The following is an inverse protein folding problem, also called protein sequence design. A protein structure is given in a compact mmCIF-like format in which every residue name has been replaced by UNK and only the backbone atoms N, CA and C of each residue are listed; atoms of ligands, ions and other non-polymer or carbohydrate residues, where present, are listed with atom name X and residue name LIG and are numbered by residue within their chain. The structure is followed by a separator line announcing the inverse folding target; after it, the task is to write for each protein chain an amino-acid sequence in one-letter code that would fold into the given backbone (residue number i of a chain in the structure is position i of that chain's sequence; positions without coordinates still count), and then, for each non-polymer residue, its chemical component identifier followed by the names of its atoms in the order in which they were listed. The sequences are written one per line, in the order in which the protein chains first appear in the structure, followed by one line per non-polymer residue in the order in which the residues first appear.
data_IF_612300764977
#
_entry.id   IF_612300764977
#
_cell.length_a   1.000
_cell.length_b   1.000
_cell.length_c   1.000
_cell.angle_alpha   90.00
_cell.angle_beta   90.00
_cell.angle_gamma   90.00
#
_symmetry.space_group_name_H-M   'P 1'
#
loop_
_entity.id
_entity.type
_entity.pdbx_description
1 polymer ?
#
# COMPACT_ATOMS: atom_id res chain seq x y z
N UNK A 1 42.00 41.37 2.17
CA UNK A 1 43.25 41.42 2.13
C UNK A 1 44.12 41.47 3.37
N UNK A 2 44.98 40.49 3.98
CA UNK A 2 45.79 41.25 4.73
C UNK A 2 46.81 42.58 4.56
N UNK A 3 47.18 43.27 5.77
CA UNK A 3 48.33 43.95 5.33
C UNK A 3 49.08 43.70 4.64
N UNK A 4 49.60 42.98 3.32
CA UNK A 4 50.84 42.56 2.79
C UNK A 4 49.90 42.46 1.25
N UNK A 5 48.96 42.67 1.14
CA UNK A 5 47.60 42.13 -0.17
C UNK A 5 47.03 40.85 -0.54
N UNK A 6 47.68 39.96 0.42
CA UNK A 6 46.91 38.30 0.59
C UNK A 6 45.93 38.43 0.62
N UNK A 7 45.22 37.21 0.61
CA UNK A 7 43.52 36.85 0.70
C UNK A 7 43.53 36.93 1.92
N UNK A 8 43.16 37.33 2.61
CA UNK A 8 43.32 37.83 4.50
C UNK A 8 42.57 36.43 5.11
N UNK A 9 42.46 35.61 4.52
CA UNK A 9 41.98 34.21 5.43
C UNK A 9 40.49 34.12 6.23
N UNK A 10 39.73 33.37 6.33
CA UNK A 10 38.72 33.31 7.69
C UNK A 10 39.03 32.12 8.51
N UNK A 11 39.29 32.50 9.70
CA UNK A 11 39.43 31.52 10.39
C UNK A 11 37.89 31.42 11.59
N UNK A 12 37.72 30.50 11.46
CA UNK A 12 35.95 29.99 11.89
C UNK A 12 36.55 28.47 13.15
N UNK A 13 36.11 29.17 14.06
CA UNK A 13 35.91 28.70 15.87
C UNK A 13 34.22 28.28 15.75
N UNK A 14 34.14 26.84 15.99
CA UNK A 14 32.64 26.44 16.22
C UNK A 14 32.51 25.78 17.70
N UNK A 15 31.61 26.33 18.34
CA UNK A 15 31.92 26.17 19.84
C UNK A 15 30.35 25.28 19.92
N UNK A 16 30.84 24.38 20.47
CA UNK A 16 29.25 22.98 20.19
C UNK A 16 28.65 22.22 21.78
N UNK A 17 28.08 22.28 21.91
CA UNK A 17 27.37 21.39 23.34
C UNK A 17 27.62 20.02 22.92
N UNK A 18 28.30 19.20 23.73
CA UNK A 18 29.04 18.22 23.83
C UNK A 18 27.93 16.51 24.26
N UNK A 19 26.64 17.43 24.62
CA UNK A 19 25.70 16.99 25.07
C UNK A 19 24.93 16.55 23.94
N UNK A 20 24.92 17.50 23.14
CA UNK A 20 23.75 17.52 21.71
C UNK A 20 24.93 17.23 20.58
N UNK A 21 25.55 17.03 20.39
CA UNK A 21 27.32 16.69 19.17
C UNK A 21 28.38 16.12 19.84
N UNK A 22 28.53 15.16 18.67
CA UNK A 22 29.83 14.75 18.61
C UNK A 22 30.84 15.12 17.63
N UNK A 23 31.97 15.31 17.57
CA UNK A 23 33.05 15.92 17.35
C UNK A 23 32.73 15.94 15.29
N UNK A 24 32.47 14.80 15.60
CA UNK A 24 32.62 14.24 13.57
C UNK A 24 31.29 15.00 13.33
N UNK A 25 30.33 15.16 13.77
CA UNK A 25 29.13 15.86 13.39
C UNK A 25 29.44 17.19 13.40
N UNK A 26 30.11 17.90 14.04
CA UNK A 26 30.56 19.24 13.91
C UNK A 26 31.72 19.49 12.92
N UNK A 27 32.71 18.73 12.50
CA UNK A 27 33.41 19.10 11.42
C UNK A 27 32.94 18.52 10.38
N UNK A 28 31.82 17.28 9.93
CA UNK A 28 31.15 17.78 8.87
C UNK A 28 29.91 18.74 8.59
N UNK A 29 30.11 19.30 9.60
CA UNK A 29 28.60 20.50 9.74
C UNK A 29 29.67 22.00 9.14
N UNK A 30 31.41 21.81 9.66
CA UNK A 30 32.04 23.11 9.49
C UNK A 30 32.16 22.60 7.97
N UNK A 31 32.76 21.48 7.62
CA UNK A 31 32.71 21.18 6.17
C UNK A 31 31.80 21.85 5.09
N UNK A 32 30.78 21.46 5.37
CA UNK A 32 29.55 21.81 4.64
C UNK A 32 29.68 23.76 4.54
N UNK A 33 29.60 24.19 5.47
CA UNK A 33 30.14 25.85 5.59
C UNK A 33 31.07 26.45 4.96
N UNK A 34 32.42 25.86 4.94
CA UNK A 34 33.73 26.06 4.02
C UNK A 34 32.78 25.82 2.46
N UNK A 35 32.07 24.88 2.10
CA UNK A 35 32.15 24.61 0.37
C UNK A 35 30.75 25.26 0.21
N UNK A 36 30.08 26.06 1.20
CA UNK A 36 28.84 26.70 0.71
C UNK A 36 29.45 28.33 1.05
N UNK A 37 30.87 28.47 1.74
CA UNK A 37 30.97 29.95 1.22
C UNK A 37 32.18 30.02 -0.16
N UNK A 38 32.98 29.12 -0.41
CA UNK A 38 33.82 28.48 -1.54
C UNK A 38 32.64 28.87 -2.93
N UNK A 39 31.56 28.29 -2.84
CA UNK A 39 30.55 28.41 -3.50
C UNK A 39 30.50 29.94 -4.05
N UNK A 40 29.96 30.10 -3.01
CA UNK A 40 29.38 31.57 -3.18
C UNK A 40 30.22 32.83 -3.32
N UNK A 41 32.05 32.82 -3.02
CA UNK A 41 32.41 33.20 -3.28
C UNK A 41 32.93 32.98 -4.82
N UNK A 42 32.69 31.90 -5.95
CA UNK A 42 33.11 31.58 -7.10
C UNK A 42 32.08 32.16 -7.69
N UNK A 43 30.89 32.26 -7.04
CA UNK A 43 29.65 32.60 -8.15
C UNK A 43 28.77 33.16 -7.13
N UNK A 44 29.07 34.50 -7.26
CA UNK A 44 28.23 35.39 -5.76
C UNK A 44 27.03 36.09 -6.50
N UNK A 45 26.82 36.39 -8.20
CA UNK A 45 25.42 36.00 -8.62
C UNK A 45 24.48 34.87 -8.20
N UNK A 46 24.88 33.56 -7.54
CA UNK A 46 24.05 32.50 -7.82
C UNK A 46 23.20 33.13 -6.60
N UNK A 47 21.61 32.87 -6.67
CA UNK A 47 20.84 32.43 -5.23
C UNK A 47 21.36 31.35 -4.58
N UNK A 48 21.23 32.15 -3.40
CA UNK A 48 21.52 31.76 -2.28
C UNK A 48 21.38 29.53 -2.14
N UNK A 49 20.06 29.01 -2.48
CA UNK A 49 19.49 28.40 -2.24
C UNK A 49 19.46 26.89 -3.45
N UNK A 50 20.70 28.14 -4.58
CA UNK A 50 21.29 27.05 -5.75
C UNK A 50 23.07 26.84 -5.54
N UNK A 51 23.10 27.07 -4.23
CA UNK A 51 24.69 27.05 -3.91
C UNK A 51 24.53 25.26 -3.49
N UNK A 52 25.61 24.60 -3.91
CA UNK A 52 25.93 22.95 -3.32
C UNK A 52 26.29 22.81 -2.06
N UNK A 53 25.80 22.50 -1.06
CA UNK A 53 25.96 21.92 0.44
C UNK A 53 26.67 20.68 0.37
N UNK A 54 26.36 19.91 -0.38
CA UNK A 54 26.91 18.22 -0.12
C UNK A 54 27.92 18.15 -1.14
N UNK A 55 29.28 17.55 -0.01
CA UNK A 55 30.06 17.35 -0.75
C UNK A 55 29.89 16.03 -2.22
N UNK A 56 30.56 15.55 -2.85
CA UNK A 56 30.58 14.88 -4.00
C UNK A 56 30.00 13.06 -3.15
N UNK A 57 30.47 12.90 -2.17
CA UNK A 57 30.44 11.66 -1.39
C UNK A 57 29.08 11.38 -0.92
N UNK A 58 28.85 12.18 0.01
CA UNK A 58 27.28 12.61 0.34
C UNK A 58 26.00 12.66 -0.50
N UNK A 59 26.23 13.58 -2.25
CA UNK A 59 25.31 13.14 -2.54
C UNK A 59 25.17 11.89 -3.19
N UNK A 60 26.67 10.74 -3.64
CA UNK A 60 26.41 9.38 -4.10
C UNK A 60 25.80 9.13 -2.68
N UNK A 61 26.11 9.07 -1.65
CA UNK A 61 25.48 8.29 -0.61
C UNK A 61 24.08 8.43 -0.48
N UNK A 62 23.58 9.64 -0.91
CA UNK A 62 21.68 9.62 -0.68
C UNK A 62 21.26 8.83 -2.49
N UNK A 63 22.29 9.59 -3.38
CA UNK A 63 21.06 8.96 -4.45
C UNK A 63 21.60 7.70 -5.16
N UNK A 64 22.38 7.07 -4.74
CA UNK A 64 23.15 5.67 -5.10
C UNK A 64 22.89 4.74 -3.96
N UNK A 65 23.47 5.27 -2.78
CA UNK A 65 23.56 4.07 -2.22
C UNK A 65 21.88 3.62 -1.20
N UNK A 66 21.77 4.78 -0.80
CA UNK A 66 20.51 4.81 0.01
C UNK A 66 19.30 4.98 -0.64
N UNK A 67 19.19 5.20 -2.29
CA UNK A 67 18.11 5.20 -2.91
C UNK A 67 17.63 3.78 -3.17
N UNK A 68 18.47 2.77 -2.82
CA UNK A 68 18.35 1.66 -3.34
C UNK A 68 18.43 0.76 -4.66
N UNK A 69 17.86 -0.27 -4.97
CA UNK A 69 18.47 -0.69 -6.12
C UNK A 69 16.99 -0.63 -6.69
N UNK A 70 16.97 -0.17 -8.18
CA UNK A 70 16.12 -0.20 -9.27
C UNK A 70 15.96 -1.45 -9.35
N UNK A 71 14.41 -2.17 -9.58
CA UNK A 71 14.62 -3.13 -9.72
C UNK A 71 13.03 -3.35 -10.88
N UNK A 72 12.92 -4.46 -11.98
CA UNK A 72 12.36 -4.67 -12.91
C UNK A 72 10.94 -5.02 -12.10
N UNK A 73 9.56 -3.96 -12.80
CA UNK A 73 8.46 -4.46 -12.30
C UNK A 73 7.57 -5.16 -12.93
N UNK A 74 6.80 -5.95 -12.73
CA UNK A 74 5.95 -6.65 -13.64
C UNK A 74 5.43 -6.11 -14.65
N UNK A 75 4.99 -6.33 -16.06
CA UNK A 75 4.27 -5.83 -16.95
C UNK A 75 2.61 -6.60 -16.84
N UNK A 76 2.16 -6.67 -15.76
CA UNK A 76 0.79 -7.40 -15.80
C UNK A 76 -0.18 -6.83 -14.64
N UNK A 77 -1.34 -6.92 -14.49
CA UNK A 77 -2.24 -6.33 -13.25
C UNK A 77 -2.14 -7.68 -12.34
N UNK A 78 -2.86 -7.28 -11.29
CA UNK A 78 -2.52 -7.78 -9.45
C UNK A 78 -4.00 -8.99 -9.95
N UNK A 79 -4.34 -8.71 -10.44
CA UNK A 79 -5.45 -10.24 -11.02
C UNK A 79 -4.87 -11.23 -11.51
N UNK A 80 -4.04 -10.73 -12.74
CA UNK A 80 -3.36 -12.02 -13.47
C UNK A 80 -2.11 -12.72 -12.39
N UNK A 81 -2.04 -11.82 -11.91
CA UNK A 81 -0.24 -11.76 -10.88
C UNK A 81 -0.94 -13.04 -9.50
N UNK A 82 -1.90 -12.39 -9.27
CA UNK A 82 -2.70 -13.26 -8.35
C UNK A 82 -3.04 -14.92 -8.82
N UNK A 83 -3.51 -15.18 -10.40
CA UNK A 83 -3.78 -16.03 -11.07
C UNK A 83 -2.51 -17.24 -11.25
N UNK A 84 -1.46 -16.36 -11.55
CA UNK A 84 -0.29 -16.79 -11.62
C UNK A 84 0.08 -17.99 -10.24
N UNK A 85 0.65 -16.97 -9.74
CA UNK A 85 0.26 -17.44 -8.14
C UNK A 85 -0.42 -18.68 -7.74
N UNK A 86 -1.33 -18.92 -8.16
CA UNK A 86 -2.83 -19.70 -7.70
C UNK A 86 -2.21 -20.66 -8.53
N UNK A 87 -2.01 -21.03 -10.22
CA UNK A 87 -1.31 -22.00 -11.02
C UNK A 87 -0.58 -22.48 -10.60
N UNK A 88 0.63 -22.20 -10.07
CA UNK A 88 1.85 -22.32 -9.36
C UNK A 88 1.50 -23.29 -8.41
N UNK A 89 0.71 -22.76 -7.30
CA UNK A 89 0.84 -23.50 -6.02
C UNK A 89 -0.67 -23.72 -5.96
N UNK A 90 -1.40 -24.51 -6.12
CA UNK A 90 -2.97 -24.40 -6.56
C UNK A 90 -3.51 -25.36 -5.48
N UNK A 91 -2.69 -25.98 -4.68
CA UNK A 91 -3.32 -27.11 -3.75
C UNK A 91 -2.52 -26.31 -2.22
N UNK A 92 -1.65 -25.09 -2.57
CA UNK A 92 -1.08 -24.45 -0.84
C UNK A 92 -2.38 -23.46 -0.51
N UNK A 93 -1.84 -23.48 0.65
CA UNK A 93 -3.69 -22.33 2.10
C UNK A 93 -2.98 -21.48 1.74
N UNK A 94 -3.92 -20.53 0.94
CA UNK A 94 -4.08 -19.05 0.37
C UNK A 94 -4.76 -18.01 1.66
N UNK A 95 -5.61 -18.73 2.38
CA UNK A 95 -6.46 -18.13 3.04
C UNK A 95 -7.17 -18.65 4.30
N UNK A 96 -6.62 -18.56 5.76
CA UNK A 96 -7.33 -19.00 6.84
C UNK A 96 -7.90 -18.00 7.58
N UNK A 97 -9.32 -18.96 8.21
CA UNK A 97 -10.03 -17.50 9.09
C UNK A 97 -10.82 -18.45 9.78
N UNK A 98 -10.24 -18.21 11.15
CA UNK A 98 -10.74 -19.91 12.49
C UNK A 98 -10.07 -21.06 12.08
N UNK A 99 -11.26 -22.15 11.63
CA UNK A 99 -10.90 -23.43 10.95
C UNK A 99 -11.06 -23.59 9.47
N UNK A 100 -11.62 -22.67 9.05
CA UNK A 100 -11.97 -22.22 7.77
C UNK A 100 -10.78 -22.39 6.37
N UNK A 101 -10.22 -23.00 5.94
CA UNK A 101 -9.08 -23.00 4.66
C UNK A 101 -9.53 -22.68 3.70
N UNK A 102 -8.92 -21.71 2.66
CA UNK A 102 -8.83 -22.15 1.73
C UNK A 102 -7.85 -22.33 0.31
N UNK A 103 -7.63 -22.98 -0.02
CA UNK A 103 -6.21 -23.35 -0.95
C UNK A 103 -6.55 -22.14 -1.79
N UNK A 104 -5.34 -22.09 -2.80
CA UNK A 104 -5.12 -21.07 -3.74
C UNK A 104 -6.02 -20.98 -5.17
N UNK A 105 -6.63 -22.50 -5.02
CA UNK A 105 -7.49 -23.16 -6.20
C UNK A 105 -8.86 -22.54 -5.84
N UNK A 106 -9.11 -22.51 -4.53
CA UNK A 106 -10.46 -22.25 -4.05
C UNK A 106 -10.62 -20.90 -4.19
N UNK A 107 -9.68 -20.41 -3.61
CA UNK A 107 -10.03 -18.61 -3.35
C UNK A 107 -9.78 -18.15 -5.15
N UNK A 108 -9.26 -18.53 -5.63
CA UNK A 108 -9.35 -18.27 -7.21
C UNK A 108 -10.99 -18.22 -8.01
N UNK A 109 -11.30 -19.70 -8.06
CA UNK A 109 -12.31 -20.28 -8.07
C UNK A 109 -13.53 -19.19 -7.26
N UNK A 110 -13.62 -19.19 -6.37
CA UNK A 110 -14.29 -17.87 -5.56
C UNK A 110 -14.34 -16.95 -5.81
N UNK A 111 -13.07 -16.16 -6.12
CA UNK A 111 -13.09 -14.75 -7.06
C UNK A 111 -13.18 -15.05 -8.29
N UNK A 112 -13.19 -15.60 -8.96
CA UNK A 112 -13.93 -15.34 -10.46
C UNK A 112 -15.39 -15.77 -10.56
N UNK A 113 -15.99 -16.38 -10.09
CA UNK A 113 -17.44 -16.16 -9.66
C UNK A 113 -17.97 -15.17 -9.33
N UNK A 114 -17.25 -14.27 -8.52
CA UNK A 114 -17.65 -13.46 -7.69
C UNK A 114 -17.58 -11.79 -8.84
N UNK A 115 -16.53 -12.09 -9.65
CA UNK A 115 -16.00 -11.32 -10.48
C UNK A 115 -16.69 -11.22 -11.85
N UNK A 116 -17.46 -12.31 -12.13
CA UNK A 116 -18.43 -12.91 -13.38
C UNK A 116 -19.25 -11.64 -12.60
N UNK A 117 -19.95 -12.07 -11.37
CA UNK A 117 -21.54 -11.24 -11.00
C UNK A 117 -21.14 -9.70 -11.15
N UNK A 118 -20.18 -9.64 -10.71
CA UNK A 118 -20.17 -7.60 -10.62
C UNK A 118 -20.25 -7.72 -12.21
N UNK A 119 -19.39 -8.31 -13.22
CA UNK A 119 -19.31 -7.50 -14.62
C UNK A 119 -20.84 -7.74 -14.91
N UNK A 120 -21.57 -9.12 -14.48
CA UNK A 120 -23.06 -8.89 -15.28
C UNK A 120 -24.23 -8.28 -14.14
N UNK A 121 -23.57 -7.22 -12.97
CA UNK A 121 -24.36 -6.39 -12.64
C UNK A 121 -23.55 -4.71 -13.33
N UNK A 122 -22.66 -5.02 -13.80
CA UNK A 122 -22.57 -3.62 -15.32
C UNK A 122 -20.79 -3.12 -14.61
N UNK A 123 -20.79 -4.10 -13.79
CA UNK A 123 -19.04 -3.48 -13.51
C UNK A 123 -18.25 -3.39 -14.49
N UNK A 124 -17.21 -2.44 -15.13
CA UNK A 124 -16.14 -2.88 -15.75
C UNK A 124 -14.83 -2.28 -15.77
N UNK A 125 -13.90 -2.53 -16.70
CA UNK A 125 -12.31 -2.27 -16.57
C UNK A 125 -12.34 -0.60 -15.98
N UNK A 126 -12.02 0.00 -14.82
CA UNK A 126 -11.89 1.02 -14.41
C UNK A 126 -12.87 1.62 -13.20
N UNK A 127 -14.07 0.62 -13.32
CA UNK A 127 -15.22 1.26 -12.21
C UNK A 127 -14.58 1.10 -10.59
N UNK A 128 -15.27 2.47 -10.20
CA UNK A 128 -15.13 2.34 -8.86
C UNK A 128 -16.18 1.30 -7.87
N UNK A 129 -15.67 0.34 -6.93
CA UNK A 129 -16.50 -0.65 -6.24
C UNK A 129 -16.15 -0.16 -4.68
N UNK A 130 -17.11 0.19 -3.94
CA UNK A 130 -17.17 0.36 -2.78
C UNK A 130 -17.11 -1.05 -2.31
N UNK A 131 -15.93 -1.28 -0.94
CA UNK A 131 -16.46 -2.38 -0.13
C UNK A 131 -16.49 -1.80 1.18
N UNK A 132 -17.62 -2.36 1.45
CA UNK A 132 -18.45 -1.85 2.93
C UNK A 132 -18.07 -3.58 3.92
N UNK A 133 -17.05 -3.82 4.18
CA UNK A 133 -17.07 -5.29 4.43
C UNK A 133 -16.49 -5.52 6.43
N UNK A 134 -17.00 -5.92 6.74
CA UNK A 134 -15.37 -6.95 8.43
C UNK A 134 -14.75 -7.61 7.19
N UNK A 135 -13.72 -8.00 7.77
CA UNK A 135 -12.41 -8.83 8.01
C UNK A 135 -13.07 -9.88 8.12
N UNK A 136 -13.64 -10.80 6.76
CA UNK A 136 -14.12 -11.99 6.83
C UNK A 136 -13.50 -13.10 5.33
N UNK A 137 -13.43 -14.17 5.00
CA UNK A 137 -13.21 -14.61 3.75
C UNK A 137 -14.01 -13.95 3.01
N UNK A 138 -15.45 -13.51 2.74
CA UNK A 138 -15.61 -13.14 1.52
C UNK A 138 -15.80 -11.64 1.69
N UNK A 139 -15.18 -11.12 2.56
CA UNK A 139 -14.56 -9.30 2.45
C UNK A 139 -13.17 -9.57 1.48
N UNK A 140 -12.37 -10.81 1.43
CA UNK A 140 -11.38 -11.40 1.06
C UNK A 140 -11.67 -11.18 -0.75
N UNK A 141 -12.35 -11.89 -1.04
CA UNK A 141 -12.86 -12.41 -1.85
C UNK A 141 -13.05 -11.42 -3.19
N UNK A 142 -14.36 -10.62 -2.58
CA UNK A 142 -14.59 -9.83 -2.85
C UNK A 142 -13.92 -8.48 -3.35
N UNK A 143 -13.03 -8.36 -2.67
CA UNK A 143 -11.50 -7.60 -2.99
C UNK A 143 -10.93 -7.93 -4.13
N UNK A 144 -10.35 -9.53 -4.03
CA UNK A 144 -10.05 -10.05 -5.13
C UNK A 144 -10.81 -9.94 -6.60
N UNK A 145 -12.09 -9.98 -6.13
CA UNK A 145 -12.95 -10.04 -7.84
C UNK A 145 -13.52 -8.83 -8.04
N UNK A 146 -13.11 -7.59 -7.26
CA UNK A 146 -13.01 -5.95 -7.68
C UNK A 146 -11.71 -6.05 -8.70
N UNK A 147 -11.05 -6.51 -8.29
CA UNK A 147 -9.48 -6.87 -8.89
C UNK A 147 -9.40 -7.26 -10.46
N UNK A 148 -10.16 -8.71 -9.93
CA UNK A 148 -10.16 -9.55 -11.11
C UNK A 148 -11.45 -8.70 -12.39
N UNK A 149 -12.00 -8.15 -12.05
CA UNK A 149 -13.22 -7.28 -12.98
C UNK A 149 -12.26 -6.37 -13.76
N UNK A 150 -10.94 -5.74 -13.23
CA UNK A 150 -10.71 -4.96 -13.57
C UNK A 150 -10.92 -3.38 -12.83
N UNK A 151 -11.39 -3.95 -11.92
CA UNK A 151 -12.04 -2.13 -11.17
C UNK A 151 -11.17 -2.18 -9.76
N UNK A 152 -11.78 -1.12 -9.55
CA UNK A 152 -10.69 0.01 -8.16
C UNK A 152 -11.74 -0.45 -7.77
N UNK A 153 -10.76 -1.24 -6.54
CA UNK A 153 -11.63 -1.06 -5.08
C UNK A 153 -11.80 0.12 -3.92
N UNK A 154 -12.69 0.79 -3.45
CA UNK A 154 -12.57 1.65 -2.46
C UNK A 154 -12.98 1.11 -1.35
N UNK A 155 -12.06 0.70 -0.11
CA UNK A 155 -12.57 0.19 1.12
C UNK A 155 -13.00 1.07 1.84
N UNK A 156 -14.47 0.95 2.52
CA UNK A 156 -14.73 1.61 3.32
C UNK A 156 -14.66 1.06 5.26
N UNK A 157 -14.37 1.72 6.13
CA UNK A 157 -14.60 1.26 7.09
C UNK A 157 -15.46 1.41 7.97
N UNK A 158 -16.37 0.16 9.12
CA UNK A 158 -17.83 -0.05 8.91
C UNK A 158 -17.61 1.29 10.28
N UNK A 159 -16.33 1.50 11.19
CA UNK A 159 -16.36 2.62 12.42
C UNK A 159 -16.43 3.95 12.18
N UNK A 160 -16.20 4.41 10.76
CA UNK A 160 -16.56 5.61 10.13
C UNK A 160 -17.65 5.97 10.21
N UNK A 161 -18.48 7.46 11.13
CA UNK A 161 -19.18 8.29 11.20
C UNK A 161 -20.01 7.95 9.29
N UNK A 162 -20.88 7.90 9.18
CA UNK A 162 -21.84 7.96 7.98
C UNK A 162 -21.47 9.22 7.32
N UNK A 163 -21.71 10.10 7.95
CA UNK A 163 -21.29 11.31 6.86
C UNK A 163 -19.83 11.30 6.63
N UNK A 164 -18.49 10.80 7.09
CA UNK A 164 -17.51 10.26 6.51
C UNK A 164 -17.82 9.08 5.32
N UNK A 165 -18.47 8.12 4.93
CA UNK A 165 -19.00 7.22 4.18
C UNK A 165 -19.71 8.03 3.06
N UNK A 166 -19.82 8.58 3.65
CA UNK A 166 -20.90 9.42 2.59
C UNK A 166 -19.96 10.73 1.44
N UNK A 167 -18.83 11.29 2.37
CA UNK A 167 -17.82 12.20 1.76
C UNK A 167 -17.22 11.19 0.54
N UNK A 168 -16.48 10.26 0.83
CA UNK A 168 -15.83 9.20 0.41
C UNK A 168 -16.25 8.38 -0.70
N UNK A 169 -17.70 7.95 -0.90
CA UNK A 169 -18.39 7.51 -1.59
C UNK A 169 -18.22 9.04 -2.72
N UNK A 170 -19.05 10.01 -2.43
CA UNK A 170 -19.34 11.31 -3.47
C UNK A 170 -17.90 11.25 -3.79
N UNK A 171 -16.44 11.83 -3.21
CA UNK A 171 -15.54 12.39 -3.64
C UNK A 171 -15.27 10.80 -4.72
N UNK A 172 -15.20 9.62 -5.29
CA UNK A 172 -14.93 8.59 -5.45
C UNK A 172 -15.48 8.20 -6.66
N UNK A 173 -16.97 9.16 -6.40
CA UNK A 173 -18.18 8.69 -7.75
C UNK A 173 -18.26 6.98 -7.74
N UNK A 174 -18.73 6.42 -6.66
CA UNK A 174 -18.65 5.19 -6.55
C UNK A 174 -20.27 4.90 -7.05
N UNK A 175 -20.53 3.94 -8.36
CA UNK A 175 -21.88 3.01 -8.40
C UNK A 175 -22.03 2.15 -8.14
N UNK A 176 -20.98 1.50 -7.67
CA UNK A 176 -21.61 -0.22 -7.00
C UNK A 176 -20.81 -0.55 -5.75
N UNK A 177 -21.52 -1.44 -5.14
CA UNK A 177 -21.34 -1.59 -3.53
C UNK A 177 -21.39 -3.04 -3.37
N UNK A 178 -20.32 -3.47 -2.51
CA UNK A 178 -20.50 -4.76 -1.70
C UNK A 178 -20.58 -4.16 -0.40
N UNK A 179 -21.13 -5.15 0.41
CA UNK A 179 -21.41 -5.04 1.83
C UNK A 179 -21.95 -6.41 2.35
N UNK A 180 -21.64 -6.41 3.25
CA UNK A 180 -21.59 -8.03 4.69
C UNK A 180 -22.80 -7.22 5.40
N UNK A 181 -23.53 -6.10 5.56
CA UNK A 181 -24.27 -5.45 5.60
C UNK A 181 -25.44 -5.40 5.68
N UNK A 182 -26.92 -5.55 6.24
CA UNK A 182 -28.18 -4.80 5.68
C UNK A 182 -28.18 -3.59 4.83
N UNK A 183 -28.33 -3.91 3.82
CA UNK A 183 -28.02 -2.44 2.32
C UNK A 183 -28.97 -1.37 3.13
N UNK A 184 -30.08 -1.30 3.55
CA UNK A 184 -31.09 -0.43 4.20
C UNK A 184 -30.31 -0.16 5.49
N UNK A 185 -29.37 -0.60 5.70
CA UNK A 185 -28.63 0.00 7.19
C UNK A 185 -27.86 1.35 6.93
N UNK A 186 -27.44 1.33 5.77
CA UNK A 186 -26.57 2.43 4.80
C UNK A 186 -27.22 3.15 3.84
N UNK A 187 -27.30 4.50 4.35
CA UNK A 187 -27.50 5.60 2.94
C UNK A 187 -26.65 5.36 1.92
N UNK A 188 -27.16 4.62 0.99
CA UNK A 188 -26.10 5.23 -0.56
C UNK A 188 -27.04 5.77 -0.67
N UNK A 189 -25.83 6.75 -1.97
CA UNK A 189 -26.62 7.49 -3.46
C UNK A 189 -27.84 6.32 -3.84
N UNK A 190 -28.43 7.06 -4.47
CA UNK A 190 -29.68 6.65 -5.56
C UNK A 190 -29.09 5.90 -6.46
N UNK A 191 -28.41 6.52 -7.11
CA UNK A 191 -27.65 5.44 -8.30
C UNK A 191 -26.85 4.49 -7.62
N UNK A 192 -26.42 4.17 -6.59
CA UNK A 192 -25.82 3.01 -6.38
C UNK A 192 -26.46 1.48 -6.68
N UNK A 193 -25.60 0.83 -6.80
CA UNK A 193 -25.71 -0.92 -6.99
C UNK A 193 -25.27 -1.95 -6.38
N UNK A 194 -26.17 -2.05 -5.40
CA UNK A 194 -25.82 -3.11 -4.53
C UNK A 194 -25.16 -4.43 -4.71
N UNK A 195 -24.15 -4.93 -5.30
CA UNK A 195 -24.01 -6.26 -5.26
C UNK A 195 -24.04 -7.56 -4.17
N UNK A 196 -24.65 -8.11 -4.17
CA UNK A 196 -24.55 -9.32 -3.23
C UNK A 196 -23.39 -9.83 -3.04
N UNK A 197 -22.74 -10.59 -1.88
CA UNK A 197 -21.58 -11.44 -1.58
C UNK A 197 -22.11 -12.33 -1.68
N UNK A 198 -20.69 -13.22 -1.25
CA UNK A 198 -21.48 -14.69 -1.39
C UNK A 198 -21.63 -15.40 -2.70
N UNK A 199 -21.32 -15.06 -3.88
CA UNK A 199 -21.68 -15.93 -5.22
C UNK A 199 -20.63 -17.93 -5.13
N UNK A 200 -21.97 -18.22 -4.52
CA UNK A 200 -21.43 -19.65 -4.51
C UNK A 200 -21.64 -20.82 -5.95
N UNK A 201 -21.83 -20.19 -6.84
CA UNK A 201 -22.42 -20.71 -8.31
C UNK A 201 -22.05 -19.45 -9.27
N UNK A 202 -21.51 -20.06 -10.74
CA UNK A 202 -21.45 -19.40 -11.53
C UNK A 202 -20.04 -20.23 -12.41
N UNK A 203 -19.63 -19.24 -13.36
CA UNK A 203 -17.65 -19.40 -13.70
C UNK A 203 -17.03 -19.36 -13.14
N UNK A 204 -16.39 -20.74 -13.01
CA UNK A 204 -14.95 -20.69 -12.19
C UNK A 204 -14.18 -20.08 -12.50
N UNK A 205 -13.76 -20.26 -14.08
CA UNK A 205 -12.79 -19.86 -15.24
C UNK A 205 -12.46 -18.06 -15.03
N UNK A 206 -11.00 -17.49 -15.21
CA UNK A 206 -10.66 -16.14 -15.12
C UNK A 206 -11.18 -15.20 -16.18
N UNK A 207 -11.67 -14.49 -15.53
CA UNK A 207 -13.08 -13.26 -16.13
C UNK A 207 -12.33 -12.90 -17.75
N UNK A 208 -10.82 -13.03 -17.68
CA UNK A 208 -10.04 -12.59 -18.93
C UNK A 208 -9.95 -11.11 -18.95
N UNK A 209 -10.39 -10.29 -17.91
CA UNK A 209 -10.30 -8.76 -17.53
C UNK A 209 -8.52 -8.76 -17.66
N UNK A 210 -8.07 -7.89 -18.73
CA UNK A 210 -6.62 -7.49 -19.02
C UNK A 210 -6.40 -5.92 -18.56
N UNK A 211 -5.56 -5.42 -17.63
CA UNK A 211 -5.50 -4.06 -16.97
C UNK A 211 -3.64 -3.33 -16.93
N UNK A 212 -4.05 -2.30 -17.73
CA UNK A 212 -2.53 -2.08 -17.43
C UNK A 212 -1.82 -1.58 -16.04
N UNK A 213 -0.86 -2.11 -15.60
CA UNK A 213 -0.04 -2.12 -14.14
C UNK A 213 0.18 -0.37 -13.58
N UNK A 214 0.04 0.97 -14.69
CA UNK A 214 -0.55 1.63 -13.96
C UNK A 214 -1.71 2.20 -14.01
N UNK A 215 -2.92 1.49 -13.62
CA UNK A 215 -3.87 1.82 -13.40
C UNK A 215 -4.51 1.76 -12.56
N UNK A 216 -4.91 2.37 -11.51
CA UNK A 216 -5.32 2.05 -10.39
C UNK A 216 -5.89 1.37 -10.15
N UNK A 217 -5.59 0.50 -8.61
CA UNK A 217 -6.23 -0.80 -8.40
C UNK A 217 -7.21 -0.80 -6.93
N UNK A 218 -7.09 0.36 -6.26
CA UNK A 218 -7.24 0.79 -5.24
C UNK A 218 -7.56 2.39 -5.01
N UNK A 219 -8.27 2.83 -4.25
CA UNK A 219 -8.64 4.51 -3.89
C UNK A 219 -8.88 4.09 -1.99
N UNK A 220 -7.68 5.28 -1.56
CA UNK A 220 -8.23 4.57 0.16
C UNK A 220 -8.20 6.41 0.38
N UNK A 221 -8.82 6.76 1.70
CA UNK A 221 -9.05 8.34 1.54
C UNK A 221 -8.29 8.02 3.63
N UNK A 222 -7.17 9.18 3.44
CA UNK A 222 -6.72 10.00 4.30
C UNK A 222 -7.06 11.20 5.31
N UNK A 223 -7.16 11.52 6.24
CA UNK A 223 -7.46 12.98 6.76
C UNK A 223 -7.10 14.24 5.98
N UNK A 224 -7.26 14.37 5.18
CA UNK A 224 -7.34 15.83 5.04
C UNK A 224 -6.62 16.94 6.06
N UNK A 225 -5.77 17.75 5.86
CA UNK A 225 -5.06 19.14 6.78
C UNK A 225 -6.42 19.56 6.69
N UNK A 226 -7.79 19.83 5.47
CA UNK A 226 -8.56 20.66 5.40
C UNK A 226 -9.62 20.34 6.10
N UNK A 227 -9.67 18.70 6.73
CA UNK A 227 -11.01 18.42 7.04
C UNK A 227 -11.80 17.46 6.14
N UNK A 228 -11.16 17.56 5.04
CA UNK A 228 -11.87 17.19 3.97
C UNK A 228 -11.23 16.00 3.39
N UNK A 229 -11.54 14.57 3.38
CA UNK A 229 -10.89 13.49 3.02
C UNK A 229 -9.96 13.94 1.84
N UNK A 230 -8.93 13.09 1.66
CA UNK A 230 -8.59 13.00 -0.09
C UNK A 230 -8.06 11.45 -0.30
N UNK A 231 -8.51 10.99 -1.54
CA UNK A 231 -8.50 9.64 -2.15
C UNK A 231 -6.98 10.10 -2.35
N UNK A 232 -6.13 8.55 -2.13
CA UNK A 232 -5.28 8.40 -2.45
C UNK A 232 -5.39 7.09 -3.42
N UNK A 233 -5.36 7.29 -4.89
CA UNK A 233 -5.11 5.98 -5.94
C UNK A 233 -3.62 5.57 -6.04
N UNK A 234 -3.45 4.24 -5.60
CA UNK A 234 -2.75 3.69 -5.82
C UNK A 234 -2.65 2.75 -7.00
N UNK A 235 -1.10 2.16 -7.71
CA UNK A 235 -1.23 1.39 -9.38
C UNK A 235 -1.51 0.01 -8.69
N UNK A 236 -1.79 -0.78 -9.78
CA UNK A 236 -1.43 -2.33 -9.81
C UNK A 236 0.23 -2.36 -9.54
N UNK A 237 1.20 -1.53 -10.50
CA UNK A 237 2.04 -1.85 -10.31
C UNK A 237 2.84 -1.42 -8.95
N UNK A 238 2.34 -0.49 -8.37
CA UNK A 238 3.06 -0.06 -6.86
C UNK A 238 2.87 -1.40 -5.73
N UNK A 239 1.20 -2.10 -5.88
CA UNK A 239 0.91 -3.30 -5.12
C UNK A 239 2.28 -3.92 -5.50
N UNK A 240 2.51 -4.14 -6.90
CA UNK A 240 3.03 -5.46 -7.26
C UNK A 240 4.41 -5.24 -6.99
N UNK A 241 5.09 -4.15 -7.09
CA UNK A 241 6.35 -3.79 -6.63
C UNK A 241 6.42 -3.97 -5.02
N UNK A 242 5.82 -3.72 -4.57
CA UNK A 242 5.64 -3.74 -2.78
C UNK A 242 6.13 -5.48 -2.38
N UNK A 243 4.92 -6.03 -2.95
CA UNK A 243 5.40 -7.52 -2.68
C UNK A 243 6.12 -8.21 -3.21
N UNK A 244 6.99 -7.97 -3.90
CA UNK A 244 8.17 -8.85 -4.64
C UNK A 244 9.86 -7.71 -3.84
N UNK A 245 9.67 -6.91 -3.15
CA UNK A 245 10.64 -6.33 -2.44
C UNK A 245 11.09 -7.59 -1.57
N UNK A 246 12.62 -7.90 -1.69
CA UNK A 246 13.25 -8.63 -0.98
C UNK A 246 12.98 -8.83 0.39
N UNK A 247 12.94 -7.66 1.35
CA UNK A 247 12.62 -7.92 2.67
C UNK A 247 11.51 -8.88 2.45
N UNK A 248 10.10 -8.77 1.57
CA UNK A 248 9.20 -9.85 1.69
C UNK A 248 9.49 -10.73 0.72
N UNK A 249 10.21 -11.25 -0.06
CA UNK A 249 10.13 -12.61 -0.94
C UNK A 249 11.61 -13.24 0.20
N UNK A 250 12.23 -12.96 1.39
CA UNK A 250 13.08 -13.32 1.95
C UNK A 250 12.85 -14.84 2.70
N UNK A 251 11.66 -15.25 2.57
CA UNK A 251 10.83 -16.36 3.34
C UNK A 251 10.41 -16.08 5.00
N UNK A 252 10.57 -14.95 4.90
CA UNK A 252 9.96 -14.74 6.74
C UNK A 252 8.26 -13.93 6.74
N UNK A 253 7.45 -13.88 5.26
CA UNK A 253 6.58 -14.28 5.11
C UNK A 253 5.89 -14.84 4.50
N UNK A 254 5.68 -16.01 5.44
CA UNK A 254 5.01 -16.87 4.90
C UNK A 254 3.95 -17.20 5.19
N UNK A 255 3.27 -16.52 6.62
CA UNK A 255 2.06 -16.60 7.04
C UNK A 255 1.90 -15.55 7.73
N UNK A 256 1.08 -14.32 6.85
CA UNK A 256 0.72 -13.08 7.75
C UNK A 256 -0.06 -12.57 7.93
N UNK A 257 -0.27 -12.32 9.24
CA UNK A 257 -1.64 -11.96 9.93
C UNK A 257 -2.31 -10.19 9.37
N UNK A 258 -3.91 -10.80 8.97
CA UNK A 258 -4.69 -9.66 8.51
C UNK A 258 -5.65 -9.05 9.19
N UNK A 259 -4.69 -7.82 9.89
CA UNK A 259 -5.14 -7.16 11.49
C UNK A 259 -5.79 -6.04 11.30
N UNK A 260 -4.93 -5.19 9.83
CA UNK A 260 -5.51 -3.50 9.63
C UNK A 260 -7.05 -3.79 9.34
N UNK A 261 -7.57 -2.50 9.71
CA UNK A 261 -8.47 -2.16 8.93
C UNK A 261 -8.07 -2.21 7.50
N UNK A 262 -9.30 -3.01 6.81
CA UNK A 262 -9.46 -3.00 5.32
C UNK A 262 -9.30 -1.42 4.65
N UNK A 263 -9.71 -0.35 5.25
CA UNK A 263 -9.34 1.13 4.68
C UNK A 263 -8.25 1.81 4.88
N UNK A 264 -7.51 0.89 5.30
CA UNK A 264 -6.11 1.54 5.92
C UNK A 264 -4.54 0.57 5.21
N UNK A 265 -4.07 1.20 4.05
CA UNK A 265 -3.04 1.26 4.09
C UNK A 265 -2.41 -0.04 3.58
N UNK A 266 -1.98 -0.14 5.01
CA UNK A 266 -0.81 -1.44 5.89
C UNK A 266 -1.62 -2.78 5.64
N UNK A 267 -3.31 -2.87 5.26
CA UNK A 267 -4.30 -4.25 4.80
C UNK A 267 -3.41 -4.47 3.35
N UNK A 268 -2.95 -3.66 2.44
CA UNK A 268 -1.98 -3.85 1.57
C UNK A 268 -1.23 -4.64 1.44
N UNK A 269 -0.34 -4.18 2.28
CA UNK A 269 0.75 -5.58 2.74
C UNK A 269 0.43 -6.89 3.06
N UNK A 270 -0.22 -6.59 4.51
CA UNK A 270 -0.84 -7.75 4.89
C UNK A 270 -1.94 -9.16 3.67
N UNK A 271 -2.01 -8.39 2.90
CA UNK A 271 -2.91 -9.34 1.83
C UNK A 271 -2.02 -9.64 -0.12
N UNK A 272 -1.48 -8.60 -0.28
CA UNK A 272 -1.28 -8.68 -1.58
C UNK A 272 0.42 -9.21 -0.96
N UNK A 273 1.08 -9.59 -0.22
CA UNK A 273 2.47 -9.59 0.03
C UNK A 273 2.10 -11.74 -0.09
N UNK A 274 1.60 -12.09 0.98
CA UNK A 274 1.56 -13.67 0.64
C UNK A 274 0.66 -14.07 -0.43
N UNK A 275 -0.13 -13.30 -0.91
CA UNK A 275 -0.98 -13.62 -2.04
C UNK A 275 0.04 -14.24 -3.82
N UNK A 276 1.02 -12.91 -3.44
CA UNK A 276 1.88 -13.45 -4.80
C UNK A 276 2.93 -13.67 -4.76
N UNK A 277 3.60 -13.92 -3.58
CA UNK A 277 4.44 -14.79 -3.24
C UNK A 277 4.53 -15.99 -2.78
N UNK A 278 3.15 -16.78 -2.67
CA UNK A 278 2.68 -17.97 -2.42
C UNK A 278 2.28 -18.47 -0.50
N UNK A 279 2.37 -17.55 0.19
CA UNK A 279 2.24 -17.72 1.46
C UNK A 279 1.06 -17.63 1.48
N UNK A 280 0.28 -17.71 3.39
CA UNK A 280 -0.79 -17.85 3.56
C UNK A 280 -0.88 -16.72 4.11
N UNK A 281 -2.63 -15.90 3.95
CA UNK A 281 -3.65 -14.70 4.39
C UNK A 281 -4.07 -14.98 5.53
N UNK A 282 -3.69 -14.76 6.97
CA UNK A 282 -4.32 -15.77 8.14
C UNK A 282 -5.35 -14.11 8.71
N UNK A 283 -6.51 -14.36 8.44
CA UNK A 283 -7.53 -13.25 8.86
C UNK A 283 -7.97 -13.16 10.35
N UNK A 284 -7.69 -12.18 11.04
CA UNK A 284 -8.02 -11.87 12.21
C UNK A 284 -9.74 -11.49 12.29
N UNK A 285 -9.94 -12.19 13.66
CA UNK A 285 -11.76 -11.73 13.60
C UNK A 285 -12.31 -10.18 13.16
N UNK A 286 -13.43 -9.95 13.21
CA UNK A 286 -13.63 -8.69 12.98
C UNK A 286 -13.58 -8.03 14.31
N UNK A 287 -14.01 -6.68 14.36
CA UNK A 287 -13.62 -6.06 15.42
C UNK A 287 -12.19 -6.00 15.88
N UNK A 288 -12.38 -5.31 17.64
CA UNK A 288 -10.99 -4.83 18.23
C UNK A 288 -11.12 -6.05 18.96
N UNK A 289 -9.12 -5.93 18.73
CA UNK A 289 -8.48 -7.30 19.12
C UNK A 289 -7.50 -6.82 20.10
N UNK A 290 -7.99 -7.51 21.17
CA UNK A 290 -6.45 -7.32 22.38
C UNK A 290 -5.44 -8.53 22.11
N UNK A 291 -4.76 -8.53 23.24
CA UNK A 291 -3.34 -8.73 23.22
C UNK A 291 -3.53 -10.36 23.51
N UNK A 292 -4.53 -11.29 24.15
CA UNK A 292 -4.52 -12.49 24.03
C UNK A 292 -5.07 -12.95 23.00
N UNK A 293 -6.09 -12.41 22.18
CA UNK A 293 -6.22 -12.69 20.86
C UNK A 293 -5.22 -12.53 19.79
N UNK A 294 -3.90 -11.58 19.57
CA UNK A 294 -3.38 -11.32 18.93
C UNK A 294 -2.50 -13.10 19.35
N UNK A 295 -1.79 -12.86 20.80
CA UNK A 295 -1.05 -14.07 21.33
C UNK A 295 -1.91 -15.72 20.94
N UNK A 296 -2.70 -15.82 20.82
CA UNK A 296 -3.55 -16.97 19.83
C UNK A 296 -3.52 -16.96 18.33
N UNK A 297 -3.37 -15.87 17.67
CA UNK A 297 -3.48 -15.61 16.45
C UNK A 297 -2.30 -16.50 16.31
N UNK A 298 -1.32 -15.36 16.91
CA UNK A 298 0.32 -15.55 16.92
C UNK A 298 0.72 -17.51 16.71
N UNK A 299 -0.05 -18.07 17.69
CA UNK A 299 0.57 -19.15 18.19
C UNK A 299 -0.03 -20.37 17.63
N UNK A 300 -1.53 -20.31 17.40
CA UNK A 300 -1.92 -21.12 17.08
C UNK A 300 -2.47 -21.55 15.39
N UNK A 301 -1.79 -20.35 14.67
CA UNK A 301 -1.81 -20.19 13.12
C UNK A 301 -0.26 -19.95 12.88
N UNK A 302 0.81 -20.03 13.74
CA UNK A 302 2.08 -19.60 12.91
C UNK A 302 2.47 -18.52 12.64
N UNK A 303 1.93 -17.60 13.17
CA UNK A 303 1.90 -16.10 12.13
C UNK A 303 3.85 -15.81 12.16
N UNK A 304 4.07 -15.37 10.94
CA UNK A 304 5.73 -15.08 10.68
C UNK A 304 6.13 -13.96 10.19
N UNK A 305 4.48 -13.80 10.11
CA UNK A 305 4.47 -11.58 9.56
C UNK A 305 3.65 -10.76 10.28
#
# INVERSE_FOLDING_TARGET
RDAAGEPGGLDITVEYATDLYDARTIEATADRLVRLLEAAAEAPDLPVGELELLSAGERELLLERWAGTVTESADAGLGELFAAQAARTPDAVAVVHGTEELTYRELDARANRAAHRLIAEGVRAGSRVALLQERSVDAVVSTLAVVKAGAVYVPLDTRYPMERIQLIVEQSDVDFFVTDRDPGAVRLPERARVVPTGATSGTEGDPGVRVHPDQPVYAMFTSGSTGVPKGVAVTHRNVADLAHQKMYTSGNHTRVLFHSPMAFDASTYEMWVPWLTGGTLVIAPAGHLDTTTYQQLITDHHITA
#
